data_IF_456903965798
#
_entry.id   IF_456903965798
#
_cell.length_a   1.000
_cell.length_b   1.000
_cell.length_c   1.000
_cell.angle_alpha   90.00
_cell.angle_beta   90.00
_cell.angle_gamma   90.00
#
_symmetry.space_group_name_H-M   'P 1'
#
loop_
_entity.id
_entity.type
_entity.pdbx_description
1 polymer ?
#
# COMPACT_ATOMS: atom_id res chain seq x y z
N UNK A 1 -18.30 35.16 20.70
CA UNK A 1 -19.64 34.55 20.33
C UNK A 1 -20.07 33.47 20.54
N UNK A 2 -21.76 33.93 20.82
CA UNK A 2 -21.87 32.28 21.56
C UNK A 2 -23.08 31.66 20.95
N UNK A 3 -23.58 30.40 20.81
CA UNK A 3 -24.05 29.35 20.77
C UNK A 3 -25.36 29.97 20.15
N UNK A 4 -25.51 29.73 18.82
CA UNK A 4 -27.08 29.78 18.84
C UNK A 4 -28.41 28.75 19.01
N UNK A 5 -28.71 28.55 20.33
CA UNK A 5 -28.94 27.60 20.67
C UNK A 5 -30.79 27.45 19.99
N UNK A 6 -31.42 28.59 19.63
CA UNK A 6 -32.46 28.77 18.66
C UNK A 6 -32.71 27.84 17.30
N UNK A 7 -31.44 28.46 16.57
CA UNK A 7 -31.04 27.17 15.47
C UNK A 7 -30.51 26.07 15.85
N UNK A 8 -29.86 25.80 16.86
CA UNK A 8 -29.38 24.39 17.11
C UNK A 8 -31.04 23.63 17.75
N UNK A 9 -31.52 24.28 18.58
CA UNK A 9 -33.07 23.81 18.98
C UNK A 9 -33.96 23.50 17.79
N UNK A 10 -33.71 24.05 17.03
CA UNK A 10 -35.12 24.04 15.65
C UNK A 10 -34.45 22.46 14.64
N UNK A 11 -33.37 22.24 14.50
CA UNK A 11 -32.49 21.37 13.77
C UNK A 11 -32.80 19.86 14.47
N UNK A 12 -32.04 20.02 15.47
CA UNK A 12 -31.57 18.93 16.70
C UNK A 12 -32.61 18.91 17.98
N UNK A 13 -33.91 19.02 17.87
CA UNK A 13 -35.07 18.88 18.53
C UNK A 13 -34.89 17.53 18.99
N UNK A 14 -35.21 16.33 18.45
CA UNK A 14 -35.61 14.89 18.55
C UNK A 14 -33.92 13.98 18.68
N UNK A 15 -33.20 14.89 18.88
CA UNK A 15 -31.55 14.85 19.40
C UNK A 15 -31.35 14.98 20.32
N UNK A 16 -31.59 14.87 21.61
CA UNK A 16 -30.92 15.82 23.08
C UNK A 16 -29.45 15.37 23.28
N UNK A 17 -29.16 14.28 23.00
CA UNK A 17 -27.68 13.47 22.82
C UNK A 17 -26.49 14.55 22.33
N UNK A 18 -27.00 15.07 21.06
CA UNK A 18 -26.36 16.38 20.31
C UNK A 18 -26.09 17.14 20.76
N UNK A 19 -27.34 18.15 21.21
CA UNK A 19 -27.58 19.56 21.95
C UNK A 19 -26.17 19.26 23.38
N UNK A 20 -26.41 17.99 24.51
CA UNK A 20 -25.48 18.25 25.20
C UNK A 20 -24.51 17.75 25.09
N UNK A 21 -23.59 17.33 23.77
CA UNK A 21 -22.72 17.02 23.37
C UNK A 21 -21.80 18.49 22.72
N UNK A 22 -22.77 18.85 22.34
CA UNK A 22 -22.37 20.72 21.62
C UNK A 22 -22.11 21.43 22.79
N UNK A 23 -22.96 21.67 24.40
CA UNK A 23 -23.01 21.92 24.99
C UNK A 23 -21.41 21.75 25.64
N UNK A 24 -21.18 20.38 25.78
CA UNK A 24 -20.09 20.21 26.23
C UNK A 24 -18.54 20.57 25.44
N UNK A 25 -18.72 20.44 24.54
CA UNK A 25 -17.67 20.68 23.44
C UNK A 25 -17.26 22.17 22.70
N UNK A 26 -18.61 23.30 23.50
CA UNK A 26 -18.03 24.57 22.94
C UNK A 26 -17.70 25.39 23.87
N UNK A 27 -16.51 24.56 24.42
CA UNK A 27 -15.00 25.53 25.10
C UNK A 27 -14.24 26.55 24.72
N UNK A 28 -14.10 26.85 23.25
CA UNK A 28 -14.01 27.69 22.29
C UNK A 28 -14.50 28.33 21.61
N UNK A 29 -14.19 29.51 21.29
CA UNK A 29 -14.69 30.26 20.01
C UNK A 29 -14.95 29.91 18.37
N UNK A 30 -13.63 29.31 18.50
CA UNK A 30 -13.64 28.35 17.19
C UNK A 30 -14.34 27.66 17.10
N UNK A 31 -14.59 26.78 18.52
CA UNK A 31 -15.81 25.82 18.13
C UNK A 31 -16.91 26.34 18.20
N UNK A 32 -17.40 27.19 19.17
CA UNK A 32 -18.93 27.97 18.86
C UNK A 32 -19.21 28.63 17.29
N UNK A 33 -18.19 29.17 16.81
CA UNK A 33 -17.95 29.80 15.42
C UNK A 33 -18.71 28.07 15.08
N UNK A 34 -18.15 26.82 14.38
CA UNK A 34 -17.79 26.01 14.00
C UNK A 34 -19.68 25.45 14.07
N UNK A 35 -19.81 25.22 15.44
CA UNK A 35 -20.74 24.95 15.22
C UNK A 35 -22.20 25.85 14.71
N UNK A 36 -21.85 26.75 14.93
CA UNK A 36 -22.70 28.10 14.98
C UNK A 36 -22.83 27.65 13.09
N UNK A 37 -21.76 27.46 12.32
CA UNK A 37 -21.45 27.69 10.90
C UNK A 37 -22.59 26.41 10.32
N UNK A 38 -22.51 25.16 10.97
CA UNK A 38 -22.84 23.89 10.58
C UNK A 38 -24.28 23.72 11.15
N UNK A 39 -24.90 24.36 11.94
CA UNK A 39 -26.63 24.67 12.19
C UNK A 39 -26.65 25.33 10.96
N UNK A 40 -25.99 26.55 10.12
CA UNK A 40 -26.46 27.57 9.71
C UNK A 40 -26.98 26.23 8.03
N UNK A 41 -25.53 25.56 7.93
CA UNK A 41 -25.73 25.07 6.73
C UNK A 41 -26.81 23.90 6.62
N UNK A 42 -27.13 23.38 7.85
CA UNK A 42 -28.34 22.25 7.80
C UNK A 42 -29.29 23.00 7.41
N UNK A 43 -29.96 23.80 8.11
CA UNK A 43 -30.75 24.96 8.27
C UNK A 43 -31.47 25.30 6.90
N UNK A 44 -30.55 25.94 5.60
CA UNK A 44 -30.57 25.98 4.96
C UNK A 44 -30.87 24.90 4.10
N UNK A 45 -30.29 23.94 4.01
CA UNK A 45 -30.26 22.50 3.68
C UNK A 45 -31.96 21.90 3.62
N UNK A 46 -32.81 22.30 4.72
CA UNK A 46 -33.76 21.61 5.23
C UNK A 46 -35.21 22.63 4.72
N UNK A 47 -34.36 24.08 4.44
CA UNK A 47 -35.24 25.08 3.79
C UNK A 47 -35.50 24.70 2.47
N UNK A 48 -34.04 24.31 1.79
CA UNK A 48 -34.69 23.99 -0.07
C UNK A 48 -35.30 22.74 0.21
N UNK A 49 -35.76 21.60 0.62
CA UNK A 49 -36.04 20.31 0.25
C UNK A 49 -37.90 20.95 0.70
N UNK A 50 -38.82 21.82 1.00
CA UNK A 50 -39.59 21.60 1.12
C UNK A 50 -40.70 21.98 -0.05
N UNK A 51 -41.44 21.34 -0.95
CA UNK A 51 -42.64 20.21 -1.20
C UNK A 51 -42.66 19.28 -2.33
N UNK A 52 -43.08 18.28 -2.16
CA UNK A 52 -43.66 17.18 -3.74
C UNK A 52 -44.83 17.36 -3.83
N UNK A 53 -45.67 18.40 -4.75
CA UNK A 53 -46.66 18.35 -5.56
C UNK A 53 -46.58 17.51 -7.42
N UNK A 54 -47.58 16.54 -6.75
CA UNK A 54 -47.76 15.77 -8.14
C UNK A 54 -47.97 16.35 -9.94
N UNK A 55 -47.24 15.96 -10.63
CA UNK A 55 -48.27 15.49 -11.73
C UNK A 55 -47.74 15.01 -13.20
N UNK A 56 -48.01 13.47 -13.63
CA UNK A 56 -47.25 12.38 -14.40
C UNK A 56 -47.59 12.96 -15.32
N UNK A 57 -47.06 12.56 -16.53
CA UNK A 57 -46.83 12.49 -17.83
C UNK A 57 -45.71 11.31 -18.66
N UNK A 58 -46.24 10.77 -19.42
CA UNK A 58 -45.72 9.35 -20.27
C UNK A 58 -45.38 9.84 -21.49
N UNK A 59 -45.01 8.78 -21.92
CA UNK A 59 -44.34 9.25 -23.35
C UNK A 59 -43.09 9.75 -23.90
N UNK A 60 -42.28 8.52 -24.73
CA UNK A 60 -42.11 7.52 -25.27
C UNK A 60 -40.94 6.84 -25.96
N UNK A 61 -40.00 5.83 -26.01
CA UNK A 61 -38.80 5.40 -26.27
C UNK A 61 -38.87 5.79 -27.44
N UNK A 62 -37.37 6.20 -28.30
CA UNK A 62 -36.66 5.56 -29.51
C UNK A 62 -34.90 5.31 -29.33
N UNK A 63 -34.57 4.79 -30.32
CA UNK A 63 -33.49 3.92 -29.74
C UNK A 63 -31.97 4.27 -30.27
N UNK A 64 -30.82 3.41 -29.79
CA UNK A 64 -28.96 3.09 -30.04
C UNK A 64 -28.62 4.96 -29.41
N UNK A 65 -27.67 4.64 -28.74
CA UNK A 65 -26.53 3.88 -28.89
C UNK A 65 -25.39 3.97 -27.78
N UNK A 66 -24.72 2.88 -27.82
CA UNK A 66 -23.72 2.70 -26.65
C UNK A 66 -22.45 3.86 -26.63
N UNK A 67 -22.26 4.01 -25.68
CA UNK A 67 -21.07 5.24 -25.06
C UNK A 67 -21.15 5.63 -23.56
N UNK A 68 -21.11 4.83 -22.81
CA UNK A 68 -21.11 5.05 -21.07
C UNK A 68 -20.03 5.95 -20.96
N UNK A 69 -20.45 7.21 -20.82
CA UNK A 69 -19.08 7.67 -19.87
C UNK A 69 -19.41 8.18 -18.66
N UNK A 70 -18.94 7.83 -17.62
CA UNK A 70 -19.06 7.76 -15.99
C UNK A 70 -19.62 9.16 -15.81
N UNK A 71 -20.61 9.53 -15.11
CA UNK A 71 -21.35 10.60 -14.61
C UNK A 71 -20.19 11.32 -13.79
N UNK A 72 -20.18 12.37 -14.94
CA UNK A 72 -19.53 13.79 -14.46
C UNK A 72 -20.10 14.38 -13.45
N UNK A 73 -19.42 14.70 -11.88
CA UNK A 73 -20.21 15.79 -11.28
C UNK A 73 -20.23 17.08 -11.30
N UNK A 74 -20.81 17.96 -11.25
CA UNK A 74 -20.92 19.38 -11.56
C UNK A 74 -19.82 20.45 -11.65
N UNK A 75 -18.75 19.96 -11.99
CA UNK A 75 -17.12 20.95 -12.02
C UNK A 75 -18.14 21.98 -13.34
N UNK A 76 -17.70 23.20 -13.87
CA UNK A 76 -18.49 23.64 -14.80
C UNK A 76 -17.17 23.49 -15.83
N UNK A 77 -17.29 24.51 -17.05
CA UNK A 77 -16.03 24.73 -18.09
C UNK A 77 -14.69 25.12 -17.36
N UNK A 78 -13.97 24.07 -17.93
CA UNK A 78 -12.60 24.62 -17.58
C UNK A 78 -11.38 25.82 -17.70
N UNK A 79 -12.38 25.93 -19.22
CA UNK A 79 -11.78 27.50 -20.00
C UNK A 79 -12.68 28.52 -19.57
N UNK A 80 -13.44 28.61 -18.91
CA UNK A 80 -14.41 29.74 -18.38
C UNK A 80 -13.78 30.03 -16.96
N UNK A 81 -13.81 29.22 -16.30
CA UNK A 81 -12.60 29.71 -14.91
C UNK A 81 -11.45 30.53 -14.86
N UNK A 82 -11.31 31.39 -13.87
CA UNK A 82 -10.35 32.31 -13.73
C UNK A 82 -9.42 31.28 -13.46
N UNK A 83 -7.94 31.44 -14.23
CA UNK A 83 -6.52 31.09 -13.79
C UNK A 83 -6.13 31.52 -12.94
N UNK A 84 -5.94 31.09 -11.15
CA UNK A 84 -5.46 31.70 -10.03
C UNK A 84 -3.75 31.26 -10.29
N UNK A 85 -3.14 30.22 -10.93
CA UNK A 85 -2.06 29.94 -11.11
C UNK A 85 -1.67 29.55 -12.26
N UNK A 86 -0.51 30.22 -12.79
CA UNK A 86 0.09 29.46 -14.11
C UNK A 86 1.85 29.14 -13.86
N UNK A 87 2.05 28.14 -14.11
CA UNK A 87 2.93 27.42 -14.05
C UNK A 87 3.82 27.16 -15.55
N UNK A 88 4.54 27.38 -16.31
CA UNK A 88 5.38 27.70 -17.76
C UNK A 88 6.12 26.39 -17.36
N UNK A 89 6.85 25.80 -18.58
CA UNK A 89 7.33 24.97 -18.90
C UNK A 89 7.77 24.34 -18.03
N UNK A 90 6.80 23.02 -17.69
CA UNK A 90 6.81 22.04 -16.92
C UNK A 90 6.81 20.74 -17.87
N UNK A 91 7.69 19.76 -17.33
CA UNK A 91 7.92 18.56 -18.26
C UNK A 91 6.99 17.89 -17.32
N UNK A 92 5.80 17.16 -18.38
CA UNK A 92 5.11 16.27 -17.85
C UNK A 92 5.65 14.92 -18.26
N UNK A 93 5.36 13.68 -17.83
CA UNK A 93 5.97 12.71 -18.19
C UNK A 93 4.93 11.71 -18.82
N UNK A 94 3.54 11.73 -17.92
CA UNK A 94 1.81 10.95 -18.30
C UNK A 94 1.36 12.38 -18.20
N UNK A 95 0.27 12.35 -18.46
CA UNK A 95 0.23 10.80 -19.73
C UNK A 95 0.75 11.46 -21.10
N UNK A 96 1.55 12.36 -21.08
CA UNK A 96 2.71 12.63 -22.03
C UNK A 96 3.82 13.21 -21.99
N UNK A 97 4.89 12.31 -22.79
CA UNK A 97 6.24 13.32 -21.78
C UNK A 97 6.55 14.36 -23.31
N UNK A 98 6.00 15.43 -22.15
CA UNK A 98 6.10 17.04 -22.90
C UNK A 98 6.04 17.85 -22.07
N UNK A 99 6.94 19.29 -22.69
CA UNK A 99 6.59 20.32 -21.54
C UNK A 99 5.02 20.88 -21.94
N UNK A 100 4.43 21.35 -20.74
CA UNK A 100 3.23 21.41 -21.04
C UNK A 100 3.43 23.35 -20.19
N UNK A 101 2.22 24.15 -20.13
CA UNK A 101 2.06 24.87 -18.79
C UNK A 101 0.88 24.44 -18.19
N UNK A 102 1.25 24.62 -16.79
CA UNK A 102 -0.18 24.16 -15.89
C UNK A 102 -0.78 24.99 -15.12
N UNK A 103 -2.33 24.73 -15.35
CA UNK A 103 -3.48 25.99 -14.83
C UNK A 103 -4.09 25.47 -13.74
N UNK A 104 -4.15 26.43 -12.45
CA UNK A 104 -5.18 26.08 -11.67
C UNK A 104 -6.04 27.08 -11.22
N UNK A 105 -7.04 26.61 -11.48
CA UNK A 105 -8.58 27.35 -11.25
C UNK A 105 -9.47 27.06 -10.11
N UNK A 106 -10.16 27.70 -9.77
CA UNK A 106 -11.62 27.44 -8.77
C UNK A 106 -11.83 26.22 -8.54
N UNK A 107 -11.97 25.45 -9.65
CA UNK A 107 -12.34 23.88 -10.01
C UNK A 107 -11.76 23.08 -10.54
N UNK A 108 -10.35 23.86 -11.31
CA UNK A 108 -9.65 22.42 -12.02
C UNK A 108 -8.55 22.96 -12.17
N UNK A 109 -7.66 21.78 -12.67
CA UNK A 109 -6.13 21.29 -12.71
C UNK A 109 -6.23 21.10 -14.03
N UNK A 110 -5.40 21.88 -14.73
CA UNK A 110 -5.44 21.15 -16.05
C UNK A 110 -4.05 21.38 -16.89
N UNK A 111 -3.51 21.09 -17.97
CA UNK A 111 -2.56 21.56 -18.65
C UNK A 111 -2.97 21.97 -20.25
N UNK A 112 -1.66 22.50 -20.51
CA UNK A 112 -2.39 23.71 -22.02
C UNK A 112 -1.02 23.60 -22.89
N UNK A 113 -0.80 23.52 -24.12
CA UNK A 113 0.49 23.91 -24.80
C UNK A 113 0.85 25.15 -24.46
N UNK A 114 2.60 25.51 -24.50
CA UNK A 114 2.83 26.64 -24.55
C UNK A 114 2.30 27.88 -25.57
N UNK A 115 1.90 28.95 -24.78
CA UNK A 115 1.39 30.00 -25.83
C UNK A 115 -0.08 29.56 -26.08
N UNK A 116 -0.92 28.38 -25.87
CA UNK A 116 -2.27 28.21 -26.00
C UNK A 116 -3.12 29.21 -24.81
N UNK A 117 -4.34 29.09 -25.38
CA UNK A 117 -5.33 29.55 -24.05
C UNK A 117 -6.48 28.09 -23.67
N UNK A 118 -6.42 26.97 -25.09
CA UNK A 118 -7.18 26.28 -24.43
C UNK A 118 -6.71 25.00 -23.68
N UNK A 119 -7.49 24.50 -22.81
CA UNK A 119 -7.55 23.41 -21.86
C UNK A 119 -7.22 22.10 -22.89
N UNK A 120 -6.52 20.88 -22.49
CA UNK A 120 -5.81 19.69 -22.91
C UNK A 120 -7.34 18.94 -21.92
N UNK A 121 -8.26 18.50 -23.02
CA UNK A 121 -8.79 17.88 -22.03
C UNK A 121 -8.78 16.44 -21.69
N UNK A 122 -7.49 15.92 -21.81
CA UNK A 122 -6.90 14.32 -21.59
C UNK A 122 -6.60 14.59 -20.19
N UNK A 123 -6.05 16.06 -20.20
CA UNK A 123 -5.26 16.40 -18.89
C UNK A 123 -6.09 17.38 -18.28
N UNK A 124 -6.97 17.84 -18.10
CA UNK A 124 -7.88 17.88 -17.40
C UNK A 124 -8.40 17.87 -16.10
N UNK A 125 -8.39 17.99 -14.72
CA UNK A 125 -9.00 17.17 -13.74
C UNK A 125 -9.77 18.21 -13.02
N UNK A 126 -10.82 17.83 -12.83
CA UNK A 126 -11.64 18.88 -11.35
C UNK A 126 -11.07 18.33 -9.99
N UNK A 127 -10.90 19.11 -9.39
CA UNK A 127 -10.57 19.35 -7.78
C UNK A 127 -10.79 17.87 -7.39
N UNK A 128 -11.94 18.01 -7.03
CA UNK A 128 -12.76 16.85 -6.78
C UNK A 128 -13.20 15.84 -7.22
N UNK A 129 -12.36 15.87 -8.74
CA UNK A 129 -11.86 14.14 -9.02
C UNK A 129 -10.54 13.77 -8.56
N UNK A 130 -9.28 14.39 -7.76
CA UNK A 130 -8.52 14.39 -7.45
C UNK A 130 -8.50 13.51 -5.98
N UNK A 131 -8.63 12.76 -5.74
CA UNK A 131 -9.06 12.12 -4.63
C UNK A 131 -7.17 11.69 -3.94
N UNK A 132 -7.13 12.26 -2.91
CA UNK A 132 -5.82 11.82 -2.33
C UNK A 132 -6.04 10.50 -1.89
N UNK A 133 -4.87 10.10 -1.76
CA UNK A 133 -4.71 8.38 -1.21
C UNK A 133 -5.59 8.39 0.16
N UNK A 134 -6.86 7.44 0.05
CA UNK A 134 -7.45 6.94 1.27
C UNK A 134 -6.85 5.81 1.79
N UNK A 135 -6.97 5.79 3.17
CA UNK A 135 -6.06 4.64 4.16
C UNK A 135 -6.88 3.57 3.56
N UNK A 136 -6.12 2.10 3.25
CA UNK A 136 -6.51 1.26 2.86
C UNK A 136 -6.15 0.21 3.67
N UNK A 137 -7.30 -1.17 3.35
CA UNK A 137 -6.68 -2.07 4.18
C UNK A 137 -6.26 -3.29 2.65
N UNK A 138 -5.47 -3.96 2.88
CA UNK A 138 -5.53 -4.88 2.33
C UNK A 138 -5.08 -6.43 2.68
N UNK A 139 -5.88 -7.30 2.13
CA UNK A 139 -6.67 -8.43 2.29
C UNK A 139 -5.65 -9.83 1.31
N UNK A 140 -4.84 -11.14 2.12
CA UNK A 140 -4.56 -12.07 1.04
C UNK A 140 -4.69 -12.72 2.16
N UNK A 141 -5.81 -13.72 1.08
CA UNK A 141 -6.30 -15.46 1.04
C UNK A 141 -4.87 -16.09 0.53
N UNK A 142 -4.69 -16.95 1.68
CA UNK A 142 -3.74 -18.21 1.07
C UNK A 142 -4.82 -19.09 1.05
N UNK A 143 -5.00 -19.49 -0.01
CA UNK A 143 -5.65 -21.33 0.10
C UNK A 143 -4.45 -22.25 0.68
N UNK A 144 -5.11 -23.34 1.59
CA UNK A 144 -4.38 -24.75 1.66
C UNK A 144 -3.17 -24.89 0.60
N UNK A 145 -1.68 -25.15 1.09
CA UNK A 145 -0.50 -24.93 0.06
C UNK A 145 0.04 -24.40 -0.66
N UNK A 146 -0.63 -22.89 -0.86
CA UNK A 146 -0.39 -21.80 -1.80
C UNK A 146 0.24 -20.63 -0.99
N UNK A 147 1.22 -20.85 0.20
CA UNK A 147 1.75 -20.00 0.86
C UNK A 147 2.60 -19.44 0.41
N UNK A 148 3.59 -20.77 -0.66
CA UNK A 148 4.94 -20.68 -0.91
C UNK A 148 4.79 -20.98 -2.91
N UNK A 149 5.30 -20.30 -3.46
CA UNK A 149 4.77 -20.89 -5.03
C UNK A 149 5.62 -22.22 -4.96
N UNK A 150 4.77 -23.34 -6.04
CA UNK A 150 5.91 -24.49 -6.10
C UNK A 150 6.89 -24.24 -6.94
N UNK A 151 8.14 -25.24 -6.41
CA UNK A 151 9.16 -25.41 -7.27
C UNK A 151 9.20 -25.92 -8.36
N UNK A 152 8.49 -26.54 -8.78
CA UNK A 152 8.39 -27.15 -9.89
C UNK A 152 6.62 -27.88 -9.76
N UNK A 153 6.11 -27.51 -11.30
CA UNK A 153 4.67 -27.72 -11.93
C UNK A 153 4.05 -26.74 -12.11
N UNK A 154 2.63 -26.67 -12.46
CA UNK A 154 2.19 -25.20 -12.32
C UNK A 154 1.31 -25.13 -10.89
N UNK A 155 1.41 -23.65 -10.88
CA UNK A 155 0.78 -23.05 -9.78
C UNK A 155 -1.06 -23.50 -10.29
N UNK A 156 -1.22 -24.47 -9.23
CA UNK A 156 -2.66 -25.00 -9.23
C UNK A 156 -3.83 -24.11 -8.12
N UNK A 157 -3.67 -23.34 -7.33
CA UNK A 157 -4.13 -22.40 -6.47
C UNK A 157 -3.56 -21.26 -6.37
N UNK A 158 -4.18 -19.77 -6.73
CA UNK A 158 -3.01 -18.52 -6.45
C UNK A 158 -3.65 -17.92 -5.42
N UNK A 159 -2.85 -17.92 -4.33
CA UNK A 159 -3.62 -16.81 -3.40
C UNK A 159 -4.50 -15.12 -4.09
N UNK A 160 -5.07 -14.84 -3.33
CA UNK A 160 -6.20 -14.07 -3.54
C UNK A 160 -6.16 -12.56 -2.81
N UNK A 161 -5.64 -11.61 -3.38
CA UNK A 161 -5.49 -10.34 -3.01
C UNK A 161 -6.93 -9.36 -3.04
N UNK A 162 -7.53 -8.13 -2.11
CA UNK A 162 -8.23 -7.15 -2.45
C UNK A 162 -7.52 -6.33 -1.81
N UNK A 163 -8.54 -5.41 -1.79
CA UNK A 163 -8.18 -4.28 -1.21
C UNK A 163 -9.67 -3.42 -1.13
N UNK A 164 -9.55 -3.18 0.60
CA UNK A 164 -10.65 -2.09 1.13
C UNK A 164 -10.67 -0.49 1.72
N UNK A 165 -11.18 0.26 1.23
CA UNK A 165 -10.74 1.46 1.88
C UNK A 165 -11.18 1.43 3.48
N UNK A 166 -10.36 2.34 4.24
CA UNK A 166 -10.71 2.11 5.89
C UNK A 166 -12.35 3.04 6.07
N UNK A 167 -12.99 3.49 5.42
CA UNK A 167 -14.65 4.20 5.54
C UNK A 167 -15.52 2.69 5.67
N UNK A 168 -16.66 3.36 5.76
CA UNK A 168 -17.80 2.37 5.68
C UNK A 168 -18.15 2.07 4.09
N UNK A 169 -18.84 1.13 4.01
CA UNK A 169 -19.05 0.26 2.89
C UNK A 169 -20.38 1.27 2.07
N UNK A 170 -20.60 1.64 1.01
CA UNK A 170 -21.66 2.11 0.21
C UNK A 170 -22.70 1.69 0.29
N UNK A 171 -23.97 2.76 0.62
CA UNK A 171 -25.13 2.13 1.48
C UNK A 171 -25.66 1.61 -0.20
N UNK A 172 -26.24 0.18 -0.41
CA UNK A 172 -26.67 -0.70 -1.52
C UNK A 172 -25.74 -1.41 -1.94
N UNK A 173 -24.44 -1.61 -1.44
CA UNK A 173 -23.40 -2.42 -1.42
C UNK A 173 -23.31 -3.90 -1.59
N UNK A 174 -24.14 -3.76 0.15
CA UNK A 174 -24.10 -4.99 0.63
C UNK A 174 -25.17 -5.75 0.58
N UNK A 175 -25.46 -7.42 -0.05
CA UNK A 175 -25.90 -7.77 -0.62
C UNK A 175 -26.80 -9.06 0.33
N UNK A 176 -27.31 -10.00 -0.26
CA UNK A 176 -27.36 -11.25 0.12
C UNK A 176 -28.46 -11.38 1.02
N UNK A 177 -28.38 -13.45 1.65
CA UNK A 177 -29.50 -13.54 2.86
C UNK A 177 -28.89 -12.69 3.95
N UNK A 178 -27.66 -12.70 4.42
CA UNK A 178 -27.13 -12.18 5.81
C UNK A 178 -26.76 -10.57 6.12
N UNK A 179 -27.13 -9.64 4.83
CA UNK A 179 -26.89 -8.73 4.52
C UNK A 179 -27.59 -7.53 5.48
N UNK A 180 -28.74 -7.82 6.24
CA UNK A 180 -29.49 -7.57 7.62
C UNK A 180 -28.45 -7.83 8.67
N UNK A 181 -27.84 -9.13 9.30
CA UNK A 181 -26.85 -9.34 9.94
C UNK A 181 -25.56 -8.70 9.75
N UNK A 182 -25.57 -8.33 8.43
CA UNK A 182 -23.89 -7.42 8.04
C UNK A 182 -24.05 -6.22 8.79
N UNK A 183 -25.47 -5.65 8.30
CA UNK A 183 -25.72 -3.42 8.37
C UNK A 183 -25.22 -3.66 9.91
N UNK A 184 -25.22 -4.43 11.10
CA UNK A 184 -24.61 -3.87 12.43
C UNK A 184 -23.29 -4.44 12.51
N UNK A 185 -22.63 -4.42 11.90
CA UNK A 185 -20.98 -4.69 12.02
C UNK A 185 -20.49 -4.00 10.71
N UNK A 186 -21.13 -2.80 9.79
CA UNK A 186 -20.41 -2.48 8.61
C UNK A 186 -19.81 -0.88 9.04
N UNK A 187 -19.72 -0.48 10.03
CA UNK A 187 -19.37 0.51 10.48
C UNK A 187 -17.65 0.91 9.52
N UNK A 188 -17.43 -0.03 9.05
CA UNK A 188 -15.90 -0.09 8.44
C UNK A 188 -16.13 -1.51 7.36
N UNK A 189 -15.21 -1.32 6.27
CA UNK A 189 -14.97 -2.55 5.52
C UNK A 189 -14.16 -3.45 6.42
N UNK A 190 -13.49 -3.15 7.00
CA UNK A 190 -12.72 -3.99 8.10
C UNK A 190 -13.96 -4.87 8.81
N UNK A 191 -14.30 -4.36 9.53
CA UNK A 191 -15.15 -4.59 10.88
C UNK A 191 -16.36 -5.92 10.03
N UNK A 192 -16.59 -5.26 8.79
CA UNK A 192 -17.38 -6.24 7.95
C UNK A 192 -16.81 -7.62 7.57
N UNK A 193 -16.04 -7.32 6.93
CA UNK A 193 -14.76 -8.53 6.25
C UNK A 193 -14.39 -9.28 7.76
N UNK A 194 -13.62 -9.06 8.75
CA UNK A 194 -13.44 -9.58 9.86
C UNK A 194 -14.90 -10.50 10.67
N UNK A 195 -15.78 -9.87 10.75
CA UNK A 195 -17.12 -10.52 11.06
C UNK A 195 -17.18 -11.37 9.94
N UNK A 196 -17.50 -11.58 8.51
CA UNK A 196 -17.79 -12.40 7.11
C UNK A 196 -16.99 -13.41 7.37
N UNK A 197 -15.51 -13.71 7.41
CA UNK A 197 -14.13 -14.16 7.41
C UNK A 197 -14.44 -15.08 8.73
N UNK A 198 -14.45 -14.21 10.08
CA UNK A 198 -14.42 -15.36 11.52
C UNK A 198 -15.74 -15.86 11.67
N UNK A 199 -17.20 -15.85 11.11
CA UNK A 199 -18.37 -16.64 11.21
C UNK A 199 -18.14 -17.61 9.73
N UNK A 200 -17.69 -17.30 8.84
CA UNK A 200 -17.86 -18.28 8.14
C UNK A 200 -16.32 -19.41 8.61
N UNK A 201 -15.23 -18.96 8.82
CA UNK A 201 -14.26 -19.86 9.02
C UNK A 201 -14.62 -21.00 9.90
N UNK A 202 -14.89 -20.15 11.56
CA UNK A 202 -15.71 -21.14 12.22
C UNK A 202 -16.74 -22.26 12.15
N UNK A 203 -18.06 -21.76 11.12
CA UNK A 203 -18.58 -22.59 10.55
C UNK A 203 -18.38 -23.77 9.58
N UNK A 204 -17.33 -23.16 9.25
CA UNK A 204 -16.53 -24.70 8.59
C UNK A 204 -15.30 -25.59 9.39
N UNK A 205 -15.78 -25.00 10.90
CA UNK A 205 -14.74 -25.99 11.69
C UNK A 205 -13.24 -25.87 11.37
N UNK A 206 -12.49 -24.54 10.91
CA UNK A 206 -11.68 -24.25 10.37
C UNK A 206 -11.23 -22.92 11.78
N UNK A 207 -9.75 -23.29 12.47
CA UNK A 207 -9.06 -23.15 13.52
C UNK A 207 -8.64 -21.57 13.27
N UNK A 208 -8.39 -21.58 11.68
CA UNK A 208 -7.46 -19.73 11.10
C UNK A 208 -8.33 -18.68 11.83
N UNK A 209 -7.39 -17.92 11.88
CA UNK A 209 -7.87 -16.63 12.68
C UNK A 209 -6.80 -15.84 11.74
N UNK A 210 -7.54 -14.32 11.10
CA UNK A 210 -7.63 -13.87 10.38
C UNK A 210 -5.95 -12.58 11.14
N UNK A 211 -4.31 -12.66 10.45
CA UNK A 211 -3.89 -12.19 11.23
C UNK A 211 -3.41 -10.97 10.76
N UNK A 212 -3.20 -9.86 11.26
CA UNK A 212 -2.95 -8.62 10.85
C UNK A 212 -1.48 -7.48 11.18
N UNK A 213 -0.95 -7.27 10.90
CA UNK A 213 -0.33 -6.44 10.83
C UNK A 213 -0.29 -4.96 12.02
N UNK A 214 0.72 -5.29 13.10
CA UNK A 214 0.70 -4.67 14.71
C UNK A 214 1.32 -3.91 14.68
N UNK A 215 1.45 -2.06 14.49
CA UNK A 215 2.73 -1.67 14.49
C UNK A 215 2.92 -1.63 16.48
N UNK A 216 2.24 -2.00 16.82
CA UNK A 216 3.19 -1.81 18.63
C UNK A 216 3.69 -3.50 18.49
N UNK A 217 3.71 -4.41 17.55
CA UNK A 217 4.49 -5.56 17.53
C UNK A 217 5.64 -5.38 16.50
N UNK A 218 5.60 -4.86 15.32
CA UNK A 218 6.74 -4.30 14.55
C UNK A 218 6.30 -3.05 13.59
N UNK A 219 7.00 -2.52 13.71
CA UNK A 219 7.17 -1.01 12.67
C UNK A 219 8.52 -1.21 12.12
N UNK A 220 8.84 -0.62 10.94
CA UNK A 220 9.52 -0.08 10.37
C UNK A 220 10.33 1.24 11.14
N UNK A 221 11.57 1.23 10.66
CA UNK A 221 12.20 2.79 11.60
C UNK A 221 12.12 4.19 10.36
N UNK A 222 12.21 3.44 9.09
CA UNK A 222 11.97 4.14 7.87
C UNK A 222 11.05 5.21 7.66
N UNK A 223 10.73 6.27 7.87
CA UNK A 223 9.89 7.50 8.04
C UNK A 223 9.01 7.25 6.78
N UNK A 224 7.80 7.57 6.61
CA UNK A 224 6.86 6.88 5.61
C UNK A 224 6.87 8.86 5.02
N UNK A 225 7.50 9.22 3.96
CA UNK A 225 7.27 10.19 3.06
C UNK A 225 6.19 11.18 3.20
N UNK A 226 4.64 10.40 3.29
CA UNK A 226 3.51 10.49 2.43
C UNK A 226 2.53 10.39 3.68
N UNK A 227 3.34 10.35 4.70
CA UNK A 227 2.62 10.08 6.09
C UNK A 227 3.48 9.80 7.53
N UNK A 228 4.09 10.80 7.35
CA UNK A 228 4.79 10.87 8.63
C UNK A 228 4.69 10.90 10.00
N UNK A 229 3.61 10.51 10.06
CA UNK A 229 3.23 10.73 11.71
C UNK A 229 2.05 9.18 11.85
N UNK A 230 2.26 8.27 10.54
CA UNK A 230 2.08 7.01 10.79
C UNK A 230 3.33 6.16 11.03
N UNK A 231 3.37 4.99 11.72
CA UNK A 231 4.24 3.82 11.79
C UNK A 231 4.01 3.24 10.79
N UNK A 232 5.02 2.58 9.26
CA UNK A 232 5.16 1.50 8.66
C UNK A 232 5.00 0.24 9.35
N UNK A 233 3.99 -0.46 9.08
CA UNK A 233 3.85 -1.98 9.27
C UNK A 233 4.66 -2.67 8.68
N UNK A 234 5.61 -2.40 7.67
CA UNK A 234 6.30 -3.32 6.39
C UNK A 234 7.78 -2.78 6.49
N UNK A 235 8.30 -3.23 5.60
CA UNK A 235 9.92 -3.24 5.49
C UNK A 235 9.75 -3.36 3.77
N UNK A 236 10.56 -2.19 3.23
CA UNK A 236 10.58 -2.19 1.85
C UNK A 236 11.93 -2.69 1.50
N UNK A 237 11.86 -4.13 0.67
CA UNK A 237 13.00 -4.69 0.14
C UNK A 237 12.65 -5.20 -1.21
N UNK A 238 13.45 -5.99 -1.96
CA UNK A 238 13.82 -6.62 -3.25
C UNK A 238 13.97 -8.05 -3.18
N UNK A 239 13.00 -8.28 -4.12
CA UNK A 239 13.09 -10.28 -4.10
C UNK A 239 13.41 -10.20 -5.71
N UNK A 240 14.88 -10.92 -6.04
CA UNK A 240 15.78 -10.32 -7.10
C UNK A 240 15.20 -8.84 -7.62
N UNK A 241 14.64 -8.88 -9.12
CA UNK A 241 14.63 -7.50 -9.64
C UNK A 241 13.17 -6.63 -9.41
N UNK A 242 12.62 -7.47 -8.48
CA UNK A 242 10.82 -6.52 -8.06
C UNK A 242 10.88 -6.43 -6.59
N UNK A 243 10.69 -4.94 -6.39
CA UNK A 243 10.67 -4.64 -5.60
C UNK A 243 9.04 -4.61 -4.57
N UNK A 244 9.07 -4.74 -2.99
CA UNK A 244 7.94 -5.38 -2.30
C UNK A 244 8.21 -4.67 -1.13
N UNK A 245 7.04 -5.54 -0.14
CA UNK A 245 7.37 -5.24 1.39
C UNK A 245 7.00 -6.49 2.20
N UNK A 246 7.82 -6.36 3.15
CA UNK A 246 8.06 -7.48 3.88
C UNK A 246 7.31 -7.35 5.01
N UNK A 247 6.73 -7.72 5.98
CA UNK A 247 5.85 -7.77 7.12
C UNK A 247 6.15 -9.22 7.78
N UNK A 248 6.46 -8.34 9.07
CA UNK A 248 6.93 -9.40 9.82
C UNK A 248 5.68 -9.12 10.90
N UNK A 249 4.77 -10.64 11.20
CA UNK A 249 3.62 -10.74 11.57
C UNK A 249 3.65 -11.48 12.36
N UNK A 250 3.03 -11.61 13.61
CA UNK A 250 2.65 -12.50 14.65
C UNK A 250 3.24 -14.04 14.45
N UNK A 251 2.24 -14.65 13.38
CA UNK A 251 2.31 -15.78 12.86
C UNK A 251 3.16 -16.06 11.61
N UNK A 252 4.14 -15.57 11.23
CA UNK A 252 5.01 -15.12 10.20
C UNK A 252 5.24 -13.98 9.60
N UNK A 253 6.27 -14.77 8.40
CA UNK A 253 6.76 -13.45 7.53
C UNK A 253 5.91 -13.67 5.96
N UNK A 254 5.30 -12.34 5.59
CA UNK A 254 4.95 -12.21 4.52
C UNK A 254 5.69 -11.01 3.82
N UNK A 255 5.90 -11.53 2.30
CA UNK A 255 6.42 -10.99 1.18
C UNK A 255 5.24 -10.38 0.40
N UNK A 256 4.73 -9.58 0.25
CA UNK A 256 3.92 -8.51 -0.67
C UNK A 256 3.77 -7.30 -1.53
N UNK A 257 3.33 -6.82 -2.26
CA UNK A 257 1.90 -6.98 -3.05
C UNK A 257 2.07 -7.68 -4.15
N UNK A 258 3.39 -7.47 -4.56
CA UNK A 258 3.65 -7.83 -6.17
C UNK A 258 4.06 -9.58 -6.21
N UNK A 259 3.61 -10.05 -7.45
CA UNK A 259 4.03 -11.65 -7.55
C UNK A 259 5.50 -12.12 -7.20
N UNK A 260 5.79 -12.92 -6.91
CA UNK A 260 5.08 -14.12 -6.01
C UNK A 260 4.69 -13.62 -5.11
N UNK A 261 3.64 -13.91 -4.09
CA UNK A 261 3.24 -13.30 -2.75
C UNK A 261 3.68 -14.76 -1.74
N UNK A 262 4.40 -14.28 -0.61
CA UNK A 262 4.43 -15.61 -0.12
C UNK A 262 4.76 -14.97 1.28
N UNK A 263 3.76 -16.68 2.23
CA UNK A 263 3.90 -16.05 3.55
C UNK A 263 4.22 -17.89 3.82
N UNK A 264 5.63 -17.65 5.10
CA UNK A 264 6.37 -18.02 5.42
C UNK A 264 5.92 -18.62 7.08
N UNK A 265 4.89 -19.39 7.33
CA UNK A 265 4.69 -19.36 8.97
C UNK A 265 5.92 -19.61 10.08
N UNK A 266 6.12 -19.22 11.13
CA UNK A 266 7.31 -19.31 12.25
C UNK A 266 7.51 -20.29 12.18
N UNK A 267 6.30 -21.73 12.74
CA UNK A 267 6.98 -22.78 12.42
C UNK A 267 7.87 -23.54 11.44
N UNK A 268 7.59 -23.47 10.10
CA UNK A 268 8.23 -23.50 8.99
C UNK A 268 9.81 -23.08 8.82
N UNK A 269 10.01 -21.65 9.64
CA UNK A 269 11.68 -20.84 9.28
C UNK A 269 12.28 -21.71 10.34
N UNK A 270 13.28 -22.78 9.31
CA UNK A 270 14.81 -22.97 10.14
C UNK A 270 15.77 -22.39 10.69
N UNK A 271 15.55 -21.13 10.17
CA UNK A 271 16.79 -19.95 10.13
C UNK A 271 16.48 -18.72 9.83
N UNK A 272 17.22 -17.47 10.55
CA UNK A 272 17.51 -15.89 9.18
C UNK A 272 18.61 -15.74 9.77
N UNK A 273 19.01 -15.57 8.35
CA UNK A 273 20.83 -14.49 8.23
C UNK A 273 20.54 -13.50 7.50
N UNK A 274 21.67 -12.62 8.40
CA UNK A 274 21.97 -11.22 7.69
C UNK A 274 22.96 -11.16 6.46
N UNK A 275 22.99 -11.10 5.32
CA UNK A 275 24.07 -11.01 4.46
C UNK A 275 24.32 -9.71 3.58
N UNK A 276 25.21 -9.09 3.06
CA UNK A 276 25.47 -8.31 2.27
C UNK A 276 25.08 -7.10 2.53
N UNK A 277 26.01 -6.83 4.18
CA UNK A 277 25.71 -5.84 4.85
C UNK A 277 26.35 -4.61 4.88
N UNK A 278 25.98 -3.78 4.20
CA UNK A 278 26.52 -2.47 3.50
C UNK A 278 25.85 -0.98 5.02
N UNK A 279 26.57 0.02 4.14
CA UNK A 279 26.39 0.95 5.39
C UNK A 279 25.42 1.31 5.19
N UNK A 280 24.23 1.56 3.85
CA UNK A 280 23.06 1.76 3.94
C UNK A 280 22.08 0.76 3.92
N UNK A 281 22.37 -0.53 3.84
CA UNK A 281 21.10 -1.74 3.56
C UNK A 281 21.97 -3.12 3.81
N UNK A 282 21.16 -3.96 3.87
CA UNK A 282 21.68 -5.57 3.72
C UNK A 282 20.30 -5.91 3.40
N UNK A 283 20.95 -7.74 3.71
CA UNK A 283 20.27 -8.98 2.85
C UNK A 283 19.60 -9.69 3.75
N UNK A 284 18.27 -10.26 3.65
CA UNK A 284 17.92 -10.82 4.86
C UNK A 284 17.31 -12.27 4.19
N UNK A 285 17.99 -13.13 4.68
CA UNK A 285 17.77 -14.52 4.11
C UNK A 285 17.30 -15.55 5.25
N UNK A 286 16.31 -16.24 4.80
CA UNK A 286 14.74 -17.13 5.82
C UNK A 286 15.31 -18.32 5.16
N UNK A 287 15.93 -19.12 5.83
CA UNK A 287 15.92 -20.69 5.61
C UNK A 287 14.52 -21.17 5.67
N UNK A 288 13.76 -22.22 5.28
CA UNK A 288 12.91 -22.38 5.61
C UNK A 288 12.57 -24.20 5.40
N UNK A 289 12.11 -24.94 6.24
CA UNK A 289 12.14 -26.66 6.56
C UNK A 289 11.38 -27.18 5.02
N UNK A 290 11.88 -27.87 4.39
CA UNK A 290 11.61 -27.96 3.06
C UNK A 290 10.12 -29.19 3.26
N UNK A 291 8.96 -29.23 2.23
CA UNK A 291 7.61 -29.71 2.49
C UNK A 291 8.07 -31.03 2.12
N UNK A 292 8.91 -31.60 1.98
CA UNK A 292 9.08 -33.04 1.87
C UNK A 292 10.42 -33.72 2.60
N UNK A 293 10.11 -34.53 3.26
CA UNK A 293 11.09 -35.41 4.33
C UNK A 293 12.47 -35.80 3.06
N UNK A 294 13.51 -35.48 3.69
CA UNK A 294 15.27 -36.14 2.70
C UNK A 294 15.57 -34.46 1.78
N UNK A 295 14.73 -33.29 1.52
CA UNK A 295 14.89 -32.32 0.99
C UNK A 295 15.78 -31.24 1.40
N UNK A 296 16.78 -30.58 0.86
CA UNK A 296 17.40 -29.34 1.23
C UNK A 296 16.59 -28.40 2.17
N UNK A 297 16.61 -27.67 2.97
CA UNK A 297 16.06 -25.97 3.48
C UNK A 297 16.23 -25.28 1.94
N UNK A 298 14.75 -24.72 2.17
CA UNK A 298 14.16 -23.12 0.73
C UNK A 298 15.15 -21.86 1.37
N UNK A 299 15.43 -21.43 0.89
CA UNK A 299 16.42 -19.92 1.14
C UNK A 299 15.49 -18.90 0.25
N UNK A 300 15.01 -18.28 0.82
CA UNK A 300 14.24 -16.78 0.45
C UNK A 300 15.28 -15.78 0.89
N UNK A 301 15.66 -15.25 0.14
CA UNK A 301 16.72 -14.16 0.54
C UNK A 301 15.77 -12.45 -0.17
N UNK A 302 15.77 -11.78 0.55
CA UNK A 302 14.87 -10.22 0.34
C UNK A 302 16.87 -9.08 0.25
N UNK A 303 16.47 -8.41 -0.65
CA UNK A 303 17.97 -7.74 -0.14
C UNK A 303 17.54 -6.06 -0.52
N UNK A 304 18.39 -5.45 -0.21
CA UNK A 304 18.21 -4.00 -0.06
C UNK A 304 17.28 -3.18 1.14
N UNK A 305 17.16 -3.94 1.99
CA UNK A 305 16.56 -3.53 3.17
C UNK A 305 17.73 -2.42 4.14
N UNK A 306 16.69 -1.52 4.18
CA UNK A 306 17.05 -0.26 5.33
C UNK A 306 18.17 -0.86 6.52
N UNK A 307 18.75 -0.46 6.44
CA UNK A 307 19.99 -0.45 7.77
C UNK A 307 18.73 0.03 9.21
N UNK A 308 18.24 1.29 9.17
CA UNK A 308 17.48 1.87 9.91
C UNK A 308 16.44 0.22 10.35
N UNK A 309 16.71 -0.58 9.41
CA UNK A 309 15.21 -1.38 10.19
C UNK A 309 15.38 -2.67 10.76
N UNK A 310 16.75 -2.73 10.96
CA UNK A 310 17.72 -3.85 11.50
C UNK A 310 17.23 -4.38 12.89
N UNK A 311 17.60 -3.28 13.59
CA UNK A 311 16.74 -3.67 14.95
C UNK A 311 15.94 -4.10 15.30
N UNK A 312 14.44 -3.34 14.91
CA UNK A 312 13.42 -4.16 14.40
C UNK A 312 13.13 -5.52 14.08
N UNK A 313 13.64 -5.92 13.22
CA UNK A 313 14.17 -7.42 12.59
C UNK A 313 14.54 -8.09 13.32
N UNK A 314 15.67 -7.75 13.88
CA UNK A 314 16.38 -8.58 14.81
C UNK A 314 15.75 -9.21 16.39
N UNK A 315 14.78 -7.77 16.62
CA UNK A 315 13.92 -7.60 17.76
C UNK A 315 12.55 -8.65 17.94
N UNK A 316 12.36 -8.87 16.43
CA UNK A 316 11.52 -9.88 15.75
C UNK A 316 12.17 -11.27 16.13
N UNK A 317 13.19 -11.60 15.80
CA UNK A 317 14.06 -13.15 15.33
C UNK A 317 14.22 -13.58 16.62
N UNK A 318 14.76 -12.17 17.81
CA UNK A 318 14.95 -13.39 18.78
C UNK A 318 13.57 -13.15 20.06
N UNK A 319 12.38 -12.56 19.78
CA UNK A 319 10.90 -12.49 19.99
C UNK A 319 10.29 -13.94 19.97
N UNK A 320 10.85 -13.94 18.94
CA UNK A 320 9.98 -15.48 18.31
C UNK A 320 11.22 -16.72 18.20
N UNK A 321 11.95 -17.08 18.78
CA UNK A 321 13.32 -17.81 19.02
C UNK A 321 13.75 -18.46 18.00
N UNK A 322 13.94 -17.01 16.77
CA UNK A 322 14.57 -18.09 15.47
C UNK A 322 15.48 -17.98 16.03
N UNK A 323 16.67 -19.35 15.17
CA UNK A 323 17.93 -19.49 14.93
C UNK A 323 18.59 -17.93 14.40
N UNK A 324 19.20 -17.49 14.17
CA UNK A 324 20.47 -16.48 13.72
C UNK A 324 21.54 -17.62 13.41
N UNK A 325 21.75 -17.74 12.27
CA UNK A 325 23.15 -18.39 11.48
C UNK A 325 23.97 -17.61 10.80
N UNK A 326 23.75 -15.84 10.75
CA UNK A 326 24.85 -15.07 9.86
C UNK A 326 26.13 -15.00 10.17
N UNK A 327 26.70 -15.32 11.62
CA UNK A 327 27.84 -15.82 11.86
C UNK A 327 28.24 -17.42 11.15
N UNK A 328 27.44 -18.03 10.89
CA UNK A 328 27.55 -19.25 10.05
C UNK A 328 28.05 -18.81 8.79
N UNK A 329 27.42 -18.21 8.00
CA UNK A 329 27.27 -17.71 6.52
C UNK A 329 28.62 -17.11 6.39
N UNK A 330 28.72 -15.96 7.06
CA UNK A 330 30.19 -14.63 7.26
C UNK A 330 31.35 -15.87 6.97
N UNK A 331 31.83 -17.25 7.89
CA UNK A 331 32.30 -18.47 8.07
C UNK A 331 32.40 -18.86 6.66
N UNK A 332 31.40 -19.32 6.27
CA UNK A 332 31.67 -20.02 4.75
C UNK A 332 31.51 -18.89 3.94
N UNK A 333 31.87 -18.01 3.98
CA UNK A 333 31.77 -16.45 2.67
C UNK A 333 33.35 -16.50 3.00
N UNK A 334 33.89 -16.11 4.08
CA UNK A 334 35.24 -16.22 4.38
C UNK A 334 36.22 -17.15 3.93
N UNK A 335 35.48 -18.15 3.96
CA UNK A 335 36.36 -20.08 3.61
C UNK A 335 36.26 -19.85 2.01
N UNK A 336 35.26 -19.36 1.20
CA UNK A 336 34.91 -19.42 -0.09
C UNK A 336 35.84 -18.27 -1.10
N UNK A 337 35.88 -17.09 -0.32
CA UNK A 337 36.96 -15.69 -0.48
C UNK A 337 38.56 -16.34 -0.31
N UNK A 338 38.56 -17.07 0.54
CA UNK A 338 40.37 -17.96 1.13
C UNK A 338 40.66 -18.54 -0.34
N UNK A 339 40.08 -19.73 -0.83
CA UNK A 339 39.98 -21.29 -1.92
C UNK A 339 39.64 -20.49 -3.25
N UNK A 340 39.33 -18.97 -3.59
CA UNK A 340 39.33 -18.08 -4.75
C UNK A 340 40.45 -17.40 -4.97
N UNK A 341 40.89 -17.35 -3.90
CA UNK A 341 42.20 -16.18 -3.10
C UNK A 341 43.38 -17.05 -3.81
N UNK A 342 43.44 -18.36 -3.47
CA UNK A 342 44.02 -19.59 -3.36
C UNK A 342 44.53 -20.04 -5.09
N UNK A 343 43.44 -19.75 -5.64
CA UNK A 343 43.58 -19.88 -7.31
C UNK A 343 44.09 -19.42 -8.32
N UNK A 344 43.72 -17.86 -7.27
CA UNK A 344 44.38 -16.39 -8.67
C UNK A 344 45.95 -16.57 -8.09
N UNK A 345 46.51 -17.35 -7.57
CA UNK A 345 48.16 -17.32 -7.01
C UNK A 345 49.06 -18.26 -8.19
N UNK A 346 48.05 -19.37 -8.31
CA UNK A 346 48.67 -20.30 -9.33
C UNK A 346 48.97 -20.30 -10.89
N UNK A 347 48.21 -19.05 -11.59
CA UNK A 347 48.73 -18.84 -13.00
C UNK A 347 49.23 -17.47 -13.13
N UNK A 348 50.36 -17.16 -12.41
CA UNK A 348 50.97 -15.46 -12.65
C UNK A 348 52.84 -15.73 -12.49
N UNK A 349 53.35 -17.71 -12.17
CA UNK A 349 54.15 -17.66 -11.83
C UNK A 349 55.14 -18.95 -12.92
N UNK A 350 54.69 -18.88 -14.50
CA UNK A 350 55.08 -19.55 -15.50
C UNK A 350 55.41 -19.12 -16.54
N UNK A 351 55.85 -17.68 -16.80
CA UNK A 351 55.86 -16.85 -17.61
C UNK A 351 57.15 -15.66 -17.45
N UNK A 352 58.23 -16.37 -17.17
CA UNK A 352 59.97 -15.71 -17.03
C UNK A 352 61.09 -16.37 -16.72
N UNK A 353 61.52 -17.16 -17.77
CA UNK A 353 63.13 -17.89 -17.59
C UNK A 353 63.51 -18.57 -18.52
N UNK A 354 63.39 -18.08 -20.09
CA UNK A 354 63.89 -18.95 -21.09
C UNK A 354 63.94 -16.91 -21.87
N UNK A 355 65.77 -16.48 -22.00
CA UNK A 355 65.97 -15.05 -22.97
C UNK A 355 66.94 -14.98 -22.31
N UNK A 356 68.54 -15.35 -22.33
CA UNK A 356 69.71 -14.59 -22.59
C UNK A 356 70.66 -15.65 -22.68
N UNK A 357 71.15 -15.60 -24.13
CA UNK A 357 72.62 -15.23 -24.92
C UNK A 357 73.34 -16.09 -24.71
N UNK A 358 73.64 -17.13 -26.38
CA UNK A 358 75.04 -16.94 -26.23
C UNK A 358 75.16 -16.91 -28.09
N UNK A 359 75.27 -16.68 -28.51
CA UNK A 359 76.80 -15.92 -29.37
C UNK A 359 76.84 -17.12 -30.50
N UNK A 360 76.37 -16.77 -31.56
CA UNK A 360 76.77 -17.61 -33.05
C UNK A 360 77.93 -16.97 -33.63
N UNK A 361 79.45 -17.26 -33.75
CA UNK A 361 80.36 -16.36 -34.80
C UNK A 361 81.48 -17.20 -34.97
N UNK A 362 81.38 -17.55 -36.30
CA UNK A 362 82.31 -17.74 -37.70
C UNK A 362 82.87 -19.43 -37.76
N UNK A 363 83.34 -19.63 -39.18
CA UNK A 363 84.32 -20.65 -39.58
C UNK A 363 83.48 -21.75 -40.03
N UNK A 364 83.52 -22.27 -41.52
CA UNK A 364 84.08 -21.74 -42.16
C UNK A 364 83.24 -22.30 -43.69
#
# INVERSE_FOLDING_TARGET
MELDWERLNAIFSPRQDILDGIKRCAETPGKVALFNEIASHIHTKLAENGEPEAKRRKVQAGPTTNGSTNGASAAGNPAEDPILLQVKEISVSVPQRKKFELCFTPNFLYARLPGTTVPIQAMTYAWTDIEKTQVQHNYILFPRGSTTPPKSGPVTVEPLVFTVPATAPKEGTIGGSEAGSAAAVSDTYKGLFHWAFNRRLRAAGSDVHIVASDPNKFHSMVRQPHRPNEKAVHVGAFRGSKDGYLFFLETGILWGFKKPLIFIPLKRIAAMSYTNILQITFNVVIEVFPEEEGDANDEYEFGMVDQQDYGGIDDYVKRNGLQDRSMAEQRKGKLQLAENKGKKGADSDAANARGAGRRHGRRR
#
